data_IF_339345799413
#
_entry.id   IF_339345799413
#
_cell.length_a   1.000
_cell.length_b   1.000
_cell.length_c   1.000
_cell.angle_alpha   90.00
_cell.angle_beta   90.00
_cell.angle_gamma   90.00
#
_symmetry.space_group_name_H-M   'P 1'
#
loop_
_entity.id
_entity.type
_entity.pdbx_description
1 polymer ?
#
# COMPACT_ATOMS: atom_id res chain seq x y z
N UNK A 1 11.69 -43.57 -54.21
CA UNK A 1 10.95 -45.14 -54.33
C UNK A 1 10.66 -45.30 -52.58
N UNK A 2 9.73 -46.31 -52.24
CA UNK A 2 9.38 -45.69 -50.88
C UNK A 2 9.22 -46.56 -49.63
N UNK A 3 8.75 -45.99 -48.60
CA UNK A 3 7.91 -46.96 -47.44
C UNK A 3 6.76 -46.06 -46.64
N UNK A 4 5.76 -45.56 -46.80
CA UNK A 4 4.85 -45.95 -45.99
C UNK A 4 5.01 -46.87 -44.92
N UNK A 5 4.27 -46.28 -43.67
CA UNK A 5 3.44 -47.37 -42.53
C UNK A 5 3.16 -46.23 -41.84
N UNK A 6 1.82 -45.78 -42.25
CA UNK A 6 0.86 -45.90 -40.88
C UNK A 6 -0.16 -46.63 -39.95
N UNK A 7 -0.99 -46.41 -39.77
CA UNK A 7 -0.83 -46.11 -37.92
C UNK A 7 -1.39 -47.24 -37.08
N UNK A 8 -1.64 -46.97 -35.60
CA UNK A 8 -2.71 -47.42 -35.07
C UNK A 8 -3.04 -46.84 -34.14
N UNK A 9 -4.54 -46.93 -33.49
CA UNK A 9 -5.36 -46.85 -32.66
C UNK A 9 -6.08 -47.96 -32.70
N UNK A 10 -7.02 -48.01 -31.40
CA UNK A 10 -6.99 -48.02 -30.15
C UNK A 10 -7.52 -48.96 -28.98
N UNK A 11 -7.30 -49.25 -27.88
CA UNK A 11 -8.04 -50.11 -27.38
C UNK A 11 -8.91 -49.00 -25.63
N UNK A 12 -10.11 -49.39 -25.93
CA UNK A 12 -10.92 -48.91 -24.92
C UNK A 12 -10.70 -50.18 -23.85
N UNK A 13 -10.88 -49.85 -22.66
CA UNK A 13 -11.36 -51.15 -21.52
C UNK A 13 -12.65 -50.14 -20.47
N UNK A 14 -13.67 -50.36 -20.66
CA UNK A 14 -14.76 -50.17 -19.81
C UNK A 14 -14.56 -51.37 -18.79
N UNK A 15 -15.03 -51.19 -17.04
CA UNK A 15 -15.37 -52.01 -16.37
C UNK A 15 -16.00 -50.96 -15.17
N UNK A 16 -17.11 -51.76 -15.06
CA UNK A 16 -18.53 -51.35 -14.54
C UNK A 16 -18.23 -51.30 -12.89
N UNK A 17 -19.23 -51.13 -12.25
CA UNK A 17 -20.25 -50.62 -11.09
C UNK A 17 -19.74 -51.27 -9.97
N UNK A 18 -19.87 -51.09 -9.03
CA UNK A 18 -20.67 -51.88 -7.81
C UNK A 18 -21.48 -50.92 -6.82
N UNK A 19 -22.55 -50.96 -6.28
CA UNK A 19 -23.05 -49.91 -5.33
C UNK A 19 -22.93 -50.94 -4.29
N UNK A 20 -23.04 -50.15 -3.20
CA UNK A 20 -23.93 -50.24 -2.06
C UNK A 20 -24.07 -49.51 -0.97
N UNK A 21 -25.40 -49.46 -0.35
CA UNK A 21 -25.94 -48.68 0.20
C UNK A 21 -25.32 -48.67 1.72
N UNK A 22 -25.94 -47.21 2.23
CA UNK A 22 -25.73 -47.26 3.41
C UNK A 22 -26.26 -45.72 4.31
N UNK A 23 -27.96 -45.91 4.21
CA UNK A 23 -28.53 -44.74 4.66
C UNK A 23 -28.41 -44.20 6.22
N UNK A 24 -28.27 -42.96 6.67
CA UNK A 24 -28.91 -42.18 6.82
C UNK A 24 -28.80 -42.17 8.61
N UNK A 25 -29.17 -41.10 9.87
CA UNK A 25 -30.23 -39.97 9.22
C UNK A 25 -29.66 -38.67 9.45
N UNK A 26 -30.04 -37.41 8.80
CA UNK A 26 -30.57 -36.25 8.98
C UNK A 26 -30.90 -35.60 10.21
N UNK A 27 -30.28 -35.31 11.06
CA UNK A 27 -30.65 -33.80 11.77
C UNK A 27 -31.22 -32.44 11.41
N UNK A 28 -32.46 -32.19 11.20
CA UNK A 28 -33.26 -31.00 10.90
C UNK A 28 -32.85 -29.38 12.26
N UNK A 29 -32.18 -28.76 11.84
CA UNK A 29 -31.85 -27.32 12.46
C UNK A 29 -31.40 -26.31 11.97
N UNK A 30 -32.61 -25.60 10.30
CA UNK A 30 -32.16 -24.34 10.33
C UNK A 30 -33.56 -24.44 9.82
N UNK A 31 -34.62 -24.09 10.20
CA UNK A 31 -35.76 -22.97 9.96
C UNK A 31 -36.41 -22.50 11.08
N UNK A 32 -35.60 -21.46 12.03
CA UNK A 32 -36.28 -20.70 12.78
C UNK A 32 -35.82 -19.51 13.51
N UNK A 33 -35.56 -18.76 12.82
CA UNK A 33 -34.93 -17.11 12.95
C UNK A 33 -35.24 -16.21 11.66
N UNK A 34 -36.51 -16.35 11.08
CA UNK A 34 -37.03 -15.46 10.03
C UNK A 34 -38.36 -15.05 10.34
N UNK A 35 -39.15 -14.74 11.69
CA UNK A 35 -40.31 -14.08 12.14
C UNK A 35 -40.32 -13.46 13.40
N UNK A 36 -39.84 -12.63 13.75
CA UNK A 36 -40.38 -11.74 14.52
C UNK A 36 -39.50 -10.41 15.01
N UNK A 37 -40.16 -9.77 13.61
CA UNK A 37 -39.00 -8.00 13.43
C UNK A 37 -40.25 -7.41 13.76
N UNK A 38 -41.60 -7.15 13.72
CA UNK A 38 -42.59 -6.47 13.53
C UNK A 38 -43.48 -7.07 14.44
N UNK A 39 -43.25 -6.95 15.92
CA UNK A 39 -44.74 -6.99 16.69
C UNK A 39 -44.55 -5.57 18.15
N UNK A 40 -44.79 -4.75 17.21
CA UNK A 40 -45.33 -3.68 18.70
C UNK A 40 -46.01 -4.19 19.92
N UNK A 41 -45.94 -4.42 20.97
CA UNK A 41 -46.48 -4.76 22.52
C UNK A 41 -46.10 -3.46 22.71
N UNK A 42 -46.79 -2.76 23.35
CA UNK A 42 -46.23 -1.41 24.29
C UNK A 42 -46.64 -1.65 25.86
N UNK A 43 -45.50 -2.57 26.57
CA UNK A 43 -45.82 -2.46 27.96
C UNK A 43 -45.05 -3.67 28.59
N UNK A 44 -43.70 -3.04 28.77
CA UNK A 44 -42.81 -3.11 30.08
C UNK A 44 -41.42 -2.59 29.87
N UNK A 45 -41.33 -1.62 30.42
CA UNK A 45 -40.66 -0.49 30.25
C UNK A 45 -39.17 -1.60 31.28
N UNK A 46 -38.51 -2.41 31.25
CA UNK A 46 -37.49 -2.65 32.18
C UNK A 46 -36.66 -1.88 33.13
N UNK A 47 -36.40 -1.74 34.04
CA UNK A 47 -35.21 -1.09 34.77
C UNK A 47 -34.46 -1.24 34.13
N UNK A 48 -33.47 0.30 33.87
CA UNK A 48 -31.83 -0.19 33.42
C UNK A 48 -31.35 -1.05 34.21
N UNK A 49 -30.13 -2.07 34.15
CA UNK A 49 -29.80 -2.88 34.87
C UNK A 49 -28.86 -2.03 35.42
N UNK A 50 -28.87 -2.69 36.92
CA UNK A 50 -28.01 -2.25 37.71
C UNK A 50 -25.90 -1.78 37.02
N UNK A 51 -25.58 -0.64 37.76
CA UNK A 51 -24.54 -0.55 36.75
C UNK A 51 -23.05 -1.19 37.57
N UNK A 52 -23.50 -2.46 38.14
CA UNK A 52 -22.52 -3.37 39.02
C UNK A 52 -22.30 -5.03 37.61
N UNK A 53 -23.16 -4.85 36.61
CA UNK A 53 -23.18 -6.13 35.80
C UNK A 53 -22.88 -5.59 34.60
N UNK A 54 -21.66 -5.49 34.24
CA UNK A 54 -21.12 -4.87 32.92
C UNK A 54 -20.51 -6.66 32.24
N UNK A 55 -21.61 -6.55 30.82
CA UNK A 55 -21.25 -8.38 30.29
C UNK A 55 -19.81 -8.21 29.84
N UNK A 56 -18.76 -7.25 29.83
CA UNK A 56 -17.80 -6.76 29.50
C UNK A 56 -16.84 -7.85 30.18
N UNK A 57 -15.93 -8.93 29.43
CA UNK A 57 -14.53 -9.50 30.16
C UNK A 57 -14.08 -8.62 30.57
N UNK A 58 -13.40 -8.92 31.78
CA UNK A 58 -12.51 -7.72 32.22
C UNK A 58 -11.26 -7.16 31.45
N UNK A 59 -11.61 -6.04 31.02
CA UNK A 59 -10.21 -5.40 30.33
C UNK A 59 -8.98 -5.92 30.58
N UNK A 60 -8.30 -6.84 30.02
CA UNK A 60 -7.09 -7.88 30.72
C UNK A 60 -5.88 -6.02 30.89
N UNK A 61 -5.37 -5.89 31.43
CA UNK A 61 -4.79 -4.69 32.32
C UNK A 61 -3.61 -5.50 31.44
N UNK A 62 -3.10 -5.27 30.37
CA UNK A 62 -1.62 -5.57 30.33
C UNK A 62 -0.97 -4.40 31.47
N UNK A 63 -0.46 -5.34 32.10
CA UNK A 63 0.95 -4.89 33.07
C UNK A 63 1.54 -3.52 32.69
N UNK A 64 0.92 -2.17 33.49
CA UNK A 64 1.66 -1.01 32.49
C UNK A 64 3.03 -1.03 32.09
N UNK A 65 3.45 -0.58 31.19
CA UNK A 65 4.71 -0.71 30.75
C UNK A 65 5.79 0.15 31.83
N UNK A 66 6.69 -0.26 32.32
CA UNK A 66 7.78 0.51 33.17
C UNK A 66 9.24 0.78 32.45
N UNK A 67 9.96 1.74 32.84
CA UNK A 67 10.97 1.90 32.88
C UNK A 67 11.89 0.58 32.59
N UNK A 68 11.20 -0.93 33.65
CA UNK A 68 12.41 -2.01 33.57
C UNK A 68 11.27 -2.36 32.56
N UNK A 69 10.75 -2.53 32.11
CA UNK A 69 9.76 -3.18 30.83
C UNK A 69 10.88 -3.32 29.81
N UNK A 70 10.98 -4.81 29.23
CA UNK A 70 11.83 -4.94 28.03
C UNK A 70 11.49 -3.96 26.85
N UNK A 71 12.45 -4.07 25.75
CA UNK A 71 11.87 -3.31 24.28
C UNK A 71 11.45 -4.53 23.67
N UNK A 72 11.74 -6.10 24.00
CA UNK A 72 10.55 -6.77 22.95
C UNK A 72 8.99 -6.71 24.00
N UNK A 73 8.74 -6.29 24.79
CA UNK A 73 7.85 -5.94 25.92
C UNK A 73 6.43 -4.79 25.25
N UNK A 74 7.24 -4.07 24.19
CA UNK A 74 7.21 -2.58 24.24
C UNK A 74 6.04 -2.84 22.84
N UNK A 75 6.87 -3.83 22.32
CA UNK A 75 5.94 -4.37 20.40
C UNK A 75 4.87 -4.10 20.34
N UNK A 76 3.77 -4.40 21.12
CA UNK A 76 2.46 -4.86 20.82
C UNK A 76 1.93 -3.81 21.35
N UNK A 77 1.95 -3.33 22.29
CA UNK A 77 1.40 -1.31 22.60
C UNK A 77 1.90 -0.78 22.06
N UNK A 78 3.33 -0.93 21.09
CA UNK A 78 3.58 0.50 19.88
C UNK A 78 2.75 0.21 19.23
N UNK A 79 2.62 -0.91 18.78
CA UNK A 79 1.72 -1.13 17.70
C UNK A 79 -0.01 -0.78 17.75
N UNK A 80 -0.64 -0.95 18.43
CA UNK A 80 -1.83 -0.39 19.26
C UNK A 80 -1.35 1.43 18.94
N UNK A 81 -1.13 1.98 19.88
CA UNK A 81 -0.91 3.15 19.81
C UNK A 81 -0.45 3.67 18.48
N UNK A 82 0.65 3.14 17.29
CA UNK A 82 0.56 3.72 15.90
C UNK A 82 -1.01 3.46 15.25
N UNK A 83 -1.29 2.48 15.27
CA UNK A 83 -2.75 2.28 14.76
C UNK A 83 -3.60 2.83 15.02
N UNK A 84 -3.83 3.40 16.66
CA UNK A 84 -4.97 4.71 17.25
C UNK A 84 -4.53 5.94 16.57
N UNK A 85 -3.15 5.83 16.42
CA UNK A 85 -2.85 6.95 15.96
C UNK A 85 -3.08 7.36 14.27
N UNK A 86 -3.71 6.45 13.56
CA UNK A 86 -3.87 6.49 12.36
C UNK A 86 -3.11 6.28 11.44
N UNK A 87 -1.65 5.66 11.57
CA UNK A 87 -0.58 5.24 11.07
C UNK A 87 -1.01 4.29 9.90
N UNK A 88 -0.53 4.30 8.85
CA UNK A 88 -0.38 3.31 7.42
C UNK A 88 0.08 1.88 8.45
N UNK A 89 -0.71 1.15 7.87
CA UNK A 89 0.02 -0.70 8.20
C UNK A 89 1.47 -0.66 7.65
N UNK A 90 1.72 0.25 6.33
CA UNK A 90 3.14 0.04 5.84
C UNK A 90 4.10 1.05 6.93
N UNK A 91 3.75 2.04 7.35
CA UNK A 91 4.42 2.76 8.52
C UNK A 91 4.53 1.56 9.67
N UNK A 92 3.86 1.14 10.07
CA UNK A 92 3.55 0.17 11.49
C UNK A 92 4.40 -0.81 11.18
N UNK A 93 4.41 -1.72 10.07
CA UNK A 93 5.70 -2.78 9.53
C UNK A 93 6.54 -2.20 9.86
N UNK A 94 6.78 -1.34 9.27
CA UNK A 94 8.28 -0.88 8.98
C UNK A 94 8.95 -0.82 10.25
N UNK A 95 8.21 0.30 11.30
CA UNK A 95 8.58 0.92 12.23
C UNK A 95 8.73 -0.69 13.46
N UNK A 96 7.93 -1.59 13.12
CA UNK A 96 7.86 -2.64 14.49
C UNK A 96 9.09 -3.68 13.38
N UNK A 97 9.61 -3.56 12.47
CA UNK A 97 10.71 -4.18 11.75
C UNK A 97 12.20 -3.49 12.33
N UNK A 98 12.38 -2.23 12.53
CA UNK A 98 13.05 -1.42 13.53
C UNK A 98 13.44 -1.48 14.78
N UNK A 99 11.94 -1.86 15.45
CA UNK A 99 12.14 -2.10 16.81
C UNK A 99 12.69 -3.22 16.98
N UNK A 100 12.39 -4.58 16.07
CA UNK A 100 13.19 -5.68 16.36
C UNK A 100 14.24 -5.68 15.71
N UNK A 101 15.06 -4.94 15.00
CA UNK A 101 16.39 -5.08 14.55
C UNK A 101 17.11 -4.00 15.73
N UNK A 102 16.48 -2.90 16.04
CA UNK A 102 17.12 -2.56 17.37
C UNK A 102 16.87 -3.25 18.73
N UNK A 103 16.17 -4.07 19.23
CA UNK A 103 15.99 -5.25 20.08
C UNK A 103 17.32 -6.19 19.84
N UNK A 104 17.31 -6.99 18.31
CA UNK A 104 18.45 -7.51 18.76
C UNK A 104 19.88 -7.04 18.18
N UNK A 105 19.82 -5.95 18.26
CA UNK A 105 21.49 -4.78 18.56
C UNK A 105 21.96 -4.88 19.96
N UNK A 106 20.52 -4.19 20.88
CA UNK A 106 20.79 -4.06 22.15
C UNK A 106 20.30 -5.09 23.05
N UNK A 107 19.85 -5.71 22.56
CA UNK A 107 19.25 -7.24 23.97
C UNK A 107 17.92 -7.11 24.03
N UNK A 108 17.13 -8.24 24.00
CA UNK A 108 16.17 -8.49 23.86
C UNK A 108 15.28 -8.00 25.68
N UNK A 109 16.43 -8.43 26.57
CA UNK A 109 15.72 -8.21 28.10
C UNK A 109 16.10 -6.95 28.55
N UNK A 110 16.40 -5.99 27.80
CA UNK A 110 16.95 -4.80 28.40
C UNK A 110 16.20 -4.08 28.49
N UNK A 111 15.95 -3.28 29.63
CA UNK A 111 15.16 -2.35 30.34
C UNK A 111 14.92 -0.95 29.40
N UNK A 112 14.09 -0.32 29.48
CA UNK A 112 14.01 0.47 28.65
C UNK A 112 14.33 2.37 28.74
N UNK A 113 14.24 1.76 30.31
CA UNK A 113 15.07 2.80 30.96
C UNK A 113 16.38 3.17 31.37
N UNK A 114 17.01 2.27 30.90
CA UNK A 114 18.79 1.85 30.39
C UNK A 114 19.15 2.20 29.37
N UNK A 115 18.32 2.35 28.23
CA UNK A 115 18.83 3.04 27.31
C UNK A 115 18.84 3.87 27.05
N UNK A 116 20.39 4.34 26.44
CA UNK A 116 20.60 5.85 26.22
C UNK A 116 20.89 6.06 24.86
N UNK A 117 21.64 7.39 24.64
CA UNK A 117 21.62 8.16 23.54
C UNK A 117 22.73 7.43 22.93
N UNK A 118 23.30 6.96 23.64
CA UNK A 118 25.25 6.29 22.98
C UNK A 118 24.86 4.66 22.30
N UNK A 119 23.57 4.29 23.05
CA UNK A 119 23.24 2.84 22.40
C UNK A 119 22.11 2.90 21.17
N UNK A 120 21.54 4.25 21.28
CA UNK A 120 20.99 4.48 19.65
C UNK A 120 22.08 4.98 18.59
N UNK A 121 23.52 5.38 18.95
CA UNK A 121 23.99 6.50 18.23
C UNK A 121 24.99 5.16 17.53
N UNK A 122 25.05 4.19 18.73
CA UNK A 122 26.31 2.90 18.13
C UNK A 122 25.17 2.22 17.16
N UNK A 123 23.95 1.88 17.46
CA UNK A 123 23.26 1.32 16.34
C UNK A 123 23.10 1.70 15.32
N UNK A 124 23.16 3.15 14.74
CA UNK A 124 22.78 3.68 13.68
C UNK A 124 24.18 3.90 13.31
N UNK A 125 24.95 3.68 13.99
CA UNK A 125 26.95 3.56 13.40
C UNK A 125 26.90 2.44 12.72
N UNK A 126 26.87 1.16 13.35
CA UNK A 126 26.49 -0.40 13.12
C UNK A 126 25.51 -0.50 11.41
N UNK A 127 24.56 0.19 11.60
CA UNK A 127 23.75 -0.17 10.44
C UNK A 127 24.08 0.92 9.31
N UNK A 128 25.12 1.86 9.64
CA UNK A 128 25.96 3.16 8.68
C UNK A 128 26.51 2.06 8.26
N UNK A 129 27.55 1.62 9.15
CA UNK A 129 28.95 1.04 8.16
C UNK A 129 29.24 -0.16 8.60
N UNK A 130 28.50 -0.99 9.64
CA UNK A 130 29.16 -2.27 9.98
C UNK A 130 28.45 -3.60 9.30
N UNK A 131 27.31 -3.39 8.37
CA UNK A 131 26.71 -4.47 7.03
C UNK A 131 28.04 -4.64 5.57
N UNK A 132 28.61 -5.95 5.75
CA UNK A 132 29.16 -6.58 4.44
C UNK A 132 28.85 -5.69 3.17
N UNK A 133 29.40 -4.02 2.75
CA UNK A 133 29.51 -3.64 1.97
C UNK A 133 28.06 -3.06 1.45
N UNK A 134 27.17 -3.06 1.72
CA UNK A 134 25.94 -2.46 2.23
C UNK A 134 25.44 -1.71 2.40
N UNK A 135 25.81 -0.48 2.50
CA UNK A 135 24.88 0.95 3.11
C UNK A 135 23.77 1.15 3.09
N UNK A 136 22.87 1.44 3.92
CA UNK A 136 21.55 1.54 3.46
C UNK A 136 21.22 3.25 2.89
N UNK A 137 20.12 2.86 2.11
CA UNK A 137 20.05 4.71 1.60
C UNK A 137 19.72 5.30 2.44
N UNK A 138 19.86 6.20 2.29
CA UNK A 138 19.91 8.02 3.14
C UNK A 138 18.63 7.73 3.54
N UNK A 139 17.52 7.70 3.07
CA UNK A 139 16.05 7.78 3.29
C UNK A 139 15.62 6.78 3.86
N UNK A 140 16.55 5.50 4.16
CA UNK A 140 16.33 4.49 4.91
C UNK A 140 16.80 4.73 6.52
N UNK A 141 18.09 5.30 6.57
CA UNK A 141 18.84 6.10 7.71
C UNK A 141 17.86 7.05 7.98
N UNK A 142 17.04 8.25 7.75
CA UNK A 142 16.44 9.45 8.07
C UNK A 142 14.93 8.47 8.92
N UNK A 143 14.41 7.39 8.19
CA UNK A 143 13.39 6.34 8.56
C UNK A 143 13.77 6.12 9.40
N UNK A 144 14.59 5.78 9.79
CA UNK A 144 15.02 5.01 11.18
C UNK A 144 15.48 6.36 12.31
N UNK A 145 16.50 7.23 12.38
CA UNK A 145 15.72 8.02 13.09
C UNK A 145 14.50 8.66 13.34
N UNK A 146 13.43 8.57 12.47
CA UNK A 146 12.29 9.00 12.80
C UNK A 146 11.45 7.98 13.53
N UNK A 147 11.79 6.70 13.17
CA UNK A 147 11.14 5.64 14.22
C UNK A 147 11.44 5.89 15.59
N UNK A 148 12.98 5.90 15.93
CA UNK A 148 13.21 6.33 17.41
C UNK A 148 12.58 7.01 17.84
N UNK A 149 12.95 8.67 16.99
CA UNK A 149 12.44 10.03 17.91
C UNK A 149 10.39 9.53 18.32
N UNK A 150 9.71 8.50 17.63
CA UNK A 150 8.76 8.69 17.41
C UNK A 150 8.31 7.23 18.61
N UNK A 151 9.08 6.41 18.61
CA UNK A 151 9.46 5.31 20.11
C UNK A 151 9.32 5.70 20.99
N UNK A 152 10.49 6.71 21.25
CA UNK A 152 10.78 6.83 22.76
C UNK A 152 9.98 8.33 23.07
N UNK A 153 9.79 9.32 22.23
CA UNK A 153 9.06 10.23 22.68
C UNK A 153 7.84 9.81 23.06
N UNK A 154 7.36 8.34 22.27
CA UNK A 154 5.58 7.70 22.99
C UNK A 154 6.08 7.54 24.37
N UNK A 155 7.28 6.59 24.65
CA UNK A 155 7.56 6.49 26.02
C UNK A 155 7.44 7.17 26.84
N UNK A 156 7.74 8.11 26.75
CA UNK A 156 8.70 9.53 27.50
C UNK A 156 7.15 10.10 27.71
N UNK A 157 6.01 10.01 26.63
CA UNK A 157 5.02 10.68 26.93
C UNK A 157 4.03 9.94 27.54
N UNK A 158 4.29 8.52 27.63
CA UNK A 158 3.12 7.69 28.44
C UNK A 158 3.54 7.46 29.73
N UNK A 159 4.91 8.40 30.16
CA UNK A 159 5.41 8.60 31.71
C UNK A 159 6.41 7.40 31.92
N UNK A 160 6.72 6.26 30.98
CA UNK A 160 7.83 4.45 31.00
C UNK A 160 8.75 4.97 31.21
N UNK A 161 9.48 6.30 30.56
CA UNK A 161 10.85 6.86 30.79
C UNK A 161 10.89 8.05 30.99
N UNK A 162 11.57 8.43 32.13
CA UNK A 162 11.62 10.15 32.24
C UNK A 162 12.31 11.04 30.93
N UNK A 163 13.28 10.99 30.86
CA UNK A 163 14.37 11.29 29.32
C UNK A 163 14.10 10.43 27.70
N UNK A 164 13.74 11.74 26.91
CA UNK A 164 13.76 10.68 25.75
C UNK A 164 15.44 11.01 25.22
N UNK A 165 15.97 9.55 25.37
CA UNK A 165 17.22 9.36 24.37
C UNK A 165 17.44 9.97 22.43
N UNK A 166 16.09 9.75 22.48
CA UNK A 166 16.18 10.14 21.11
C UNK A 166 16.40 11.73 20.60
N UNK A 167 15.98 11.98 21.52
CA UNK A 167 15.68 13.42 21.56
C UNK A 167 16.22 14.61 20.76
N UNK A 168 17.94 14.50 20.83
CA UNK A 168 18.89 15.50 20.32
C UNK A 168 19.38 14.22 19.32
N UNK A 169 19.09 13.73 18.75
CA UNK A 169 18.90 13.03 17.53
C UNK A 169 18.93 13.45 16.24
N UNK A 170 19.79 14.23 15.36
CA UNK A 170 19.71 14.70 14.25
C UNK A 170 19.16 14.02 13.02
N UNK A 171 17.97 14.34 12.60
CA UNK A 171 17.30 13.68 11.69
C UNK A 171 18.03 14.63 10.11
N UNK A 172 19.06 13.80 9.45
CA UNK A 172 19.38 14.33 8.01
C UNK A 172 18.10 14.27 7.21
N UNK A 173 17.85 15.48 6.60
CA UNK A 173 16.75 15.03 5.67
C UNK A 173 17.35 15.60 4.20
N UNK A 174 18.47 14.36 3.44
CA UNK A 174 19.31 14.27 2.24
C UNK A 174 18.04 14.55 1.10
N UNK A 175 18.82 15.82 0.48
CA UNK A 175 17.91 15.61 -0.62
C UNK A 175 18.22 14.46 -2.59
N UNK A 176 17.06 13.22 -1.95
CA UNK A 176 17.28 12.42 -3.23
C UNK A 176 17.96 12.84 -4.45
N UNK A 177 19.03 12.45 -5.08
CA UNK A 177 19.33 12.68 -6.75
C UNK A 177 17.74 12.87 -7.52
N UNK A 178 17.90 14.30 -8.70
CA UNK A 178 16.54 13.98 -9.53
C UNK A 178 16.55 12.62 -9.99
N UNK A 179 15.09 11.96 -10.01
CA UNK A 179 14.73 10.83 -10.93
C UNK A 179 14.65 11.00 -12.26
N UNK A 180 15.73 10.26 -13.54
CA UNK A 180 15.69 10.03 -14.71
C UNK A 180 14.58 9.60 -14.73
N UNK A 181 14.09 10.57 -15.89
CA UNK A 181 12.83 10.29 -16.47
C UNK A 181 12.65 10.03 -18.05
N UNK A 182 11.42 8.83 -18.64
CA UNK A 182 11.12 9.26 -19.64
C UNK A 182 10.87 10.09 -20.74
N UNK A 183 11.99 10.16 -21.50
CA UNK A 183 11.70 11.02 -22.99
C UNK A 183 10.76 10.95 -23.34
N UNK A 184 10.09 12.06 -24.41
CA UNK A 184 9.03 11.41 -25.28
C UNK A 184 9.06 10.14 -26.25
N UNK A 185 10.48 9.90 -27.00
CA UNK A 185 10.36 8.80 -27.84
C UNK A 185 10.19 7.70 -26.82
N UNK A 186 11.10 7.43 -25.52
CA UNK A 186 10.47 6.17 -24.39
C UNK A 186 9.36 5.87 -24.29
N UNK A 187 8.93 7.28 -24.31
CA UNK A 187 7.07 6.99 -23.58
C UNK A 187 6.19 6.22 -24.65
N UNK A 188 6.54 6.97 -26.15
CA UNK A 188 6.17 6.37 -26.90
C UNK A 188 6.24 4.83 -27.38
N UNK A 189 7.70 4.25 -27.04
CA UNK A 189 8.07 2.97 -26.89
C UNK A 189 7.39 1.98 -26.38
N UNK A 190 7.17 2.77 -24.72
CA UNK A 190 6.95 2.11 -23.84
C UNK A 190 5.14 2.16 -24.08
N UNK A 191 4.20 2.52 -24.19
CA UNK A 191 3.00 2.80 -24.92
C UNK A 191 2.72 1.77 -26.06
N UNK A 192 3.71 1.50 -27.20
CA UNK A 192 3.45 0.53 -28.25
C UNK A 192 3.98 -0.79 -27.61
N UNK A 193 5.18 -0.87 -26.74
CA UNK A 193 5.11 -2.27 -26.12
C UNK A 193 4.15 -2.56 -25.43
N UNK A 194 3.02 -1.85 -24.85
CA UNK A 194 2.69 -1.93 -23.64
C UNK A 194 1.06 -2.82 -24.19
N UNK A 195 0.95 -2.50 -25.40
CA UNK A 195 -0.41 -2.80 -26.45
C UNK A 195 0.47 -4.91 -26.45
N UNK A 196 1.05 -5.84 -26.27
CA UNK A 196 1.33 -7.02 -26.02
C UNK A 196 0.71 -7.64 -24.37
N UNK A 197 0.03 -6.33 -23.47
CA UNK A 197 -0.06 -7.06 -22.68
C UNK A 197 -1.19 -6.05 -21.58
N UNK A 198 -2.33 -5.88 -21.92
CA UNK A 198 -3.50 -4.93 -21.63
C UNK A 198 -3.57 -4.29 -20.24
N UNK A 199 -3.04 -5.02 -19.60
CA UNK A 199 -3.05 -5.12 -18.25
C UNK A 199 -2.22 -3.66 -18.01
N UNK A 200 -1.12 -4.29 -18.72
CA UNK A 200 0.24 -3.27 -18.49
C UNK A 200 -0.47 -1.78 -19.43
N UNK A 201 -1.04 -1.87 -20.31
CA UNK A 201 -1.36 -0.77 -21.08
C UNK A 201 -2.81 -0.15 -20.53
N UNK A 202 -3.25 -0.78 -19.27
CA UNK A 202 -4.35 0.22 -19.03
C UNK A 202 -3.44 0.54 -17.47
N UNK A 203 -2.30 -0.21 -16.63
CA UNK A 203 -1.36 0.56 -15.94
C UNK A 203 -1.12 2.04 -16.30
N UNK A 204 -0.37 1.62 -17.29
CA UNK A 204 0.69 2.75 -17.80
C UNK A 204 -0.33 3.96 -18.35
N UNK A 205 -1.54 3.70 -19.17
CA UNK A 205 -2.22 4.89 -19.50
C UNK A 205 -3.24 5.63 -17.93
N UNK A 206 -3.46 4.82 -16.75
CA UNK A 206 -3.79 5.38 -15.76
C UNK A 206 -2.10 6.45 -14.97
N UNK A 207 -1.17 6.16 -15.11
CA UNK A 207 -0.34 6.84 -14.05
C UNK A 207 0.24 7.73 -15.20
N UNK A 208 0.54 7.59 -16.74
CA UNK A 208 0.98 8.38 -17.57
C UNK A 208 0.39 9.78 -17.76
N UNK A 209 -1.40 8.99 -18.11
CA UNK A 209 -1.94 10.59 -18.24
C UNK A 209 -3.38 10.70 -17.47
N UNK A 210 -3.46 10.26 -16.05
CA UNK A 210 -3.79 10.57 -14.77
C UNK A 210 -2.88 10.91 -13.83
N UNK A 211 -1.37 10.44 -14.09
CA UNK A 211 -0.55 10.86 -12.81
C UNK A 211 -0.74 10.15 -11.69
N UNK A 212 -1.65 9.06 -11.64
CA UNK A 212 -2.01 8.19 -9.64
C UNK A 212 -0.67 7.38 -9.40
N UNK A 213 -0.86 7.16 -7.94
CA UNK A 213 0.29 7.04 -7.05
C UNK A 213 -0.11 5.20 -7.24
N UNK A 214 0.55 4.42 -6.97
CA UNK A 214 0.37 3.19 -6.56
C UNK A 214 -0.95 2.82 -5.39
N UNK A 215 -1.03 3.62 -4.83
CA UNK A 215 -1.99 3.30 -3.47
C UNK A 215 -3.05 3.14 -4.15
N UNK A 216 -3.25 4.34 -5.76
CA UNK A 216 -4.47 5.18 -5.77
C UNK A 216 -4.98 4.13 -6.88
N UNK A 217 -3.76 3.14 -7.32
CA UNK A 217 -4.78 2.08 -8.88
C UNK A 217 -4.50 0.98 -7.62
N UNK A 218 -3.94 0.69 -7.02
CA UNK A 218 -4.27 -0.17 -6.10
C UNK A 218 -6.20 -0.26 -5.33
N UNK A 219 -6.29 1.13 -5.25
CA UNK A 219 -7.47 1.18 -4.28
C UNK A 219 -9.08 1.33 -5.84
N UNK A 220 -8.50 1.70 -7.28
CA UNK A 220 -9.20 1.99 -7.92
C UNK A 220 -10.35 0.86 -8.07
N UNK A 221 -11.50 1.15 -7.55
CA UNK A 221 -12.56 0.44 -7.97
C UNK A 221 -13.53 0.72 -9.62
N UNK A 222 -14.13 -0.38 -10.26
CA UNK A 222 -14.60 -0.35 -11.18
C UNK A 222 -15.73 0.54 -11.43
N UNK A 223 -16.50 1.30 -10.25
CA UNK A 223 -17.62 1.98 -10.30
C UNK A 223 -17.00 3.68 -10.00
N UNK A 224 -15.57 3.80 -9.96
CA UNK A 224 -14.59 5.07 -10.06
C UNK A 224 -14.49 4.84 -11.33
N UNK A 225 -14.42 4.27 -12.17
CA UNK A 225 -14.30 4.55 -13.83
C UNK A 225 -15.47 4.86 -14.23
N UNK A 226 -15.60 6.12 -14.72
CA UNK A 226 -16.10 6.87 -15.70
C UNK A 226 -16.03 6.98 -17.67
N UNK A 227 -17.04 6.16 -17.94
CA UNK A 227 -16.90 6.08 -19.50
C UNK A 227 -18.17 6.47 -20.30
N UNK A 228 -18.82 6.95 -19.52
CA UNK A 228 -20.24 7.67 -20.69
C UNK A 228 -20.19 9.03 -21.08
N UNK A 229 -18.77 9.27 -20.78
CA UNK A 229 -18.50 10.64 -22.06
C UNK A 229 -17.47 9.93 -22.77
N UNK A 230 -17.53 9.14 -24.50
CA UNK A 230 -16.68 8.96 -24.89
C UNK A 230 -15.50 9.82 -25.72
N UNK A 231 -15.57 11.13 -25.01
CA UNK A 231 -14.65 12.35 -25.44
C UNK A 231 -13.99 12.36 -24.50
N UNK A 232 -13.98 12.18 -23.26
CA UNK A 232 -13.81 12.96 -22.28
C UNK A 232 -13.89 11.33 -20.50
N UNK A 233 -13.57 10.47 -21.16
CA UNK A 233 -13.23 9.48 -20.10
C UNK A 233 -12.93 10.32 -18.82
N UNK A 234 -13.02 9.83 -17.93
CA UNK A 234 -12.59 9.82 -16.14
C UNK A 234 -12.62 9.01 -15.40
N UNK A 235 -11.86 9.41 -13.91
CA UNK A 235 -11.66 8.52 -12.77
C UNK A 235 -11.83 9.65 -11.92
N UNK A 236 -12.60 8.88 -10.78
CA UNK A 236 -12.89 9.67 -9.24
C UNK A 236 -11.94 8.55 -8.50
N UNK A 237 -10.72 9.38 -7.89
CA UNK A 237 -10.14 9.21 -6.75
C UNK A 237 -10.86 9.16 -5.46
N UNK A 238 -11.08 8.26 -4.80
CA UNK A 238 -12.26 8.89 -3.47
C UNK A 238 -10.93 8.24 -2.53
N UNK A 239 -11.32 8.93 -1.29
CA UNK A 239 -10.17 8.82 -0.14
C UNK A 239 -10.80 8.03 1.79
N UNK A 240 -10.40 6.94 1.79
CA UNK A 240 -11.28 6.42 2.95
C UNK A 240 -11.35 7.76 3.67
N UNK A 241 -12.72 7.64 4.36
CA UNK A 241 -12.85 8.87 5.82
C UNK A 241 -11.88 8.24 6.61
N UNK A 242 -11.50 7.62 6.57
CA UNK A 242 -10.48 6.89 8.32
C UNK A 242 -9.06 7.60 8.04
N UNK A 243 -8.78 8.16 7.04
CA UNK A 243 -7.52 9.53 6.76
C UNK A 243 -7.83 10.45 7.35
N UNK A 244 -6.98 11.27 8.11
CA UNK A 244 -6.86 12.34 9.05
C UNK A 244 -6.44 13.27 7.74
N UNK A 245 -5.69 12.52 6.73
CA UNK A 245 -5.32 13.23 5.47
C UNK A 245 -6.15 14.00 4.60
N UNK A 246 -6.18 15.20 4.73
CA UNK A 246 -6.99 16.23 3.89
C UNK A 246 -6.98 16.50 1.91
N UNK A 247 -7.06 15.08 1.76
CA UNK A 247 -7.19 14.63 0.38
C UNK A 247 -8.72 14.38 -0.35
N UNK A 248 -8.60 15.83 -0.74
CA UNK A 248 -9.85 16.18 -1.97
C UNK A 248 -9.88 15.12 -2.35
N UNK A 249 -11.38 14.40 -3.01
CA UNK A 249 -11.66 13.50 -3.92
C UNK A 249 -11.62 14.34 -5.20
N UNK A 250 -10.99 13.02 -6.42
CA UNK A 250 -10.82 14.45 -7.35
C UNK A 250 -11.27 13.31 -8.19
N UNK A 251 -11.37 14.37 -9.67
CA UNK A 251 -12.05 13.97 -11.48
C UNK A 251 -10.63 13.80 -11.80
N UNK A 252 -10.00 12.70 -12.75
CA UNK A 252 -9.15 13.02 -13.66
C UNK A 252 -9.52 12.32 -14.76
N UNK A 253 -9.18 13.13 -16.12
CA UNK A 253 -9.44 12.86 -17.38
C UNK A 253 -8.72 12.20 -18.15
N UNK A 254 -8.83 11.23 -18.85
CA UNK A 254 -8.34 10.09 -19.26
C UNK A 254 -8.19 10.40 -20.86
N UNK A 255 -7.57 10.27 -21.84
CA UNK A 255 -7.38 10.29 -23.42
C UNK A 255 -8.57 9.60 -23.98
N UNK A 256 -9.60 9.37 -24.98
CA UNK A 256 -10.80 8.50 -25.50
C UNK A 256 -9.78 7.33 -25.73
N UNK A 257 -8.66 7.30 -26.07
CA UNK A 257 -8.01 5.87 -26.48
C UNK A 257 -8.45 4.89 -25.16
N UNK A 258 -8.43 5.57 -23.66
CA UNK A 258 -8.97 4.24 -22.96
C UNK A 258 -9.84 3.75 -22.71
N UNK A 259 -11.00 3.75 -23.31
CA UNK A 259 -11.59 3.05 -23.42
C UNK A 259 -11.88 2.17 -23.91
N UNK A 260 -10.88 1.68 -24.81
CA UNK A 260 -10.88 0.51 -25.93
C UNK A 260 -10.35 -0.21 -24.84
N UNK A 261 -9.14 0.03 -24.47
CA UNK A 261 -7.79 -0.46 -23.23
C UNK A 261 -8.66 -0.54 -21.92
N UNK A 262 -9.16 -0.38 -21.46
CA UNK A 262 -10.19 -0.81 -20.59
C UNK A 262 -11.16 -1.55 -20.71
N UNK A 263 -11.83 -1.48 -21.66
CA UNK A 263 -12.92 -2.56 -21.78
C UNK A 263 -12.41 -3.90 -22.05
N UNK A 264 -11.02 -3.86 -23.09
CA UNK A 264 -10.43 -5.66 -23.49
C UNK A 264 -9.72 -5.52 -22.23
N UNK A 265 -9.10 -5.08 -20.98
CA UNK A 265 -8.85 -5.13 -19.81
C UNK A 265 -10.21 -5.82 -19.35
N UNK A 266 -11.01 -5.30 -18.91
CA UNK A 266 -12.14 -5.68 -18.48
C UNK A 266 -12.93 -7.04 -18.77
N UNK A 267 -12.57 -6.89 -19.92
CA UNK A 267 -13.48 -8.49 -20.70
C UNK A 267 -12.38 -9.55 -20.42
N UNK A 268 -10.81 -9.57 -20.38
CA UNK A 268 -9.75 -10.72 -20.61
C UNK A 268 -9.91 -10.84 -19.03
N UNK A 269 -10.08 -9.96 -17.97
CA UNK A 269 -9.79 -10.05 -16.63
C UNK A 269 -10.59 -10.44 -15.68
N UNK A 270 -11.44 -10.08 -16.57
CA UNK A 270 -13.20 -9.78 -15.33
C UNK A 270 -12.64 -9.60 -13.72
N UNK A 271 -12.19 -8.33 -13.52
CA UNK A 271 -12.12 -7.93 -11.84
C UNK A 271 -13.57 -7.94 -11.24
N UNK A 272 -13.32 -7.95 -10.49
CA UNK A 272 -14.76 -8.08 -9.93
C UNK A 272 -15.19 -6.89 -8.49
N UNK A 273 -14.19 -6.09 -8.03
CA UNK A 273 -14.48 -4.68 -7.43
C UNK A 273 -13.22 -3.80 -7.37
N UNK A 274 -12.02 -4.07 -7.23
CA UNK A 274 -11.23 -3.50 -7.76
C UNK A 274 -10.95 -3.72 -9.61
N UNK A 275 -9.86 -2.36 -10.03
CA UNK A 275 -9.67 -2.41 -11.25
C UNK A 275 -8.37 -3.37 -11.45
N UNK A 276 -7.62 -3.28 -10.60
CA UNK A 276 -6.24 -4.60 -10.58
C UNK A 276 -6.47 -5.56 -9.45
N UNK A 277 -7.35 -6.57 -9.49
CA UNK A 277 -7.36 -7.28 -8.49
C UNK A 277 -5.70 -8.13 -8.51
N UNK A 278 -4.62 -7.47 -7.96
CA UNK A 278 -3.57 -8.18 -8.17
C UNK A 278 -2.58 -7.42 -7.05
N UNK A 279 -1.54 -8.01 -6.69
CA UNK A 279 -0.48 -7.37 -5.55
C UNK A 279 0.58 -6.19 -6.71
N UNK A 280 0.68 -5.19 -5.60
CA UNK A 280 1.45 -4.20 -6.32
C UNK A 280 2.76 -4.60 -6.81
N UNK A 281 3.68 -5.71 -6.11
CA UNK A 281 4.64 -6.36 -6.21
C UNK A 281 4.08 -6.65 -7.97
N UNK A 282 3.28 -7.84 -8.20
CA UNK A 282 2.89 -7.95 -9.81
C UNK A 282 2.79 -6.73 -10.76
N UNK A 283 1.93 -5.54 -10.32
CA UNK A 283 2.32 -3.95 -11.37
C UNK A 283 3.62 -3.93 -11.60
N UNK A 284 4.16 -3.88 -10.74
CA UNK A 284 6.00 -3.29 -10.66
C UNK A 284 6.94 -4.64 -11.74
N UNK A 285 6.37 -5.69 -11.81
CA UNK A 285 7.31 -7.03 -12.79
C UNK A 285 6.26 -6.74 -13.73
N UNK A 286 4.84 -6.39 -14.18
CA UNK A 286 4.24 -6.14 -14.96
C UNK A 286 4.95 -5.39 -16.09
N UNK A 287 5.05 -4.27 -15.66
CA UNK A 287 6.07 -3.05 -16.06
C UNK A 287 7.47 -3.27 -16.47
N UNK A 288 7.86 -4.06 -15.18
CA UNK A 288 9.29 -4.26 -15.60
C UNK A 288 9.90 -5.23 -16.64
N UNK A 289 8.47 -5.91 -17.23
CA UNK A 289 9.04 -6.42 -18.09
C UNK A 289 8.56 -5.80 -19.61
N UNK A 290 7.74 -5.27 -19.45
CA UNK A 290 7.35 -4.17 -20.93
C UNK A 290 8.13 -2.96 -21.07
N UNK A 291 8.90 -2.62 -20.12
CA UNK A 291 10.17 -1.81 -20.20
C UNK A 291 11.26 -2.22 -21.03
N UNK A 292 11.69 -3.36 -20.53
CA UNK A 292 12.80 -4.41 -21.00
C UNK A 292 12.33 -4.43 -22.49
N UNK A 293 10.71 -4.84 -22.97
CA UNK A 293 10.51 -5.09 -24.36
C UNK A 293 10.23 -3.82 -25.21
N UNK A 294 10.39 -2.57 -24.37
CA UNK A 294 10.45 -1.18 -25.18
C UNK A 294 11.78 -1.23 -25.61
N UNK A 295 12.69 -1.69 -25.06
CA UNK A 295 14.40 -1.29 -25.56
C UNK A 295 14.89 -0.16 -24.34
N UNK A 296 14.16 0.04 -23.24
CA UNK A 296 14.25 1.27 -22.30
C UNK A 296 15.54 1.00 -21.27
N UNK A 297 16.50 1.39 -21.25
CA UNK A 297 17.74 0.76 -20.55
C UNK A 297 18.23 1.28 -19.37
N UNK A 298 17.24 2.35 -18.73
CA UNK A 298 17.22 2.30 -17.15
C UNK A 298 15.87 1.98 -16.30
N UNK A 299 16.35 2.24 -15.34
CA UNK A 299 15.04 1.49 -14.41
C UNK A 299 13.77 2.79 -14.48
N UNK A 300 13.28 1.78 -14.96
CA UNK A 300 11.18 2.87 -14.83
C UNK A 300 10.68 1.78 -13.52
N UNK A 301 9.97 3.12 -12.74
CA UNK A 301 8.79 2.45 -11.94
C UNK A 301 7.72 2.89 -12.08
N UNK A 302 6.31 3.16 -11.39
CA UNK A 302 5.25 3.28 -11.19
C UNK A 302 5.42 4.81 -11.23
N UNK A 303 6.29 4.91 -9.66
CA UNK A 303 7.00 6.33 -9.37
C UNK A 303 7.10 7.53 -10.37
N UNK A 304 8.34 6.71 -11.30
CA UNK A 304 8.72 7.63 -12.69
C UNK A 304 7.76 7.82 -14.16
N UNK A 305 6.74 7.27 -13.84
CA UNK A 305 5.78 7.43 -14.67
C UNK A 305 4.87 8.17 -14.32
N UNK A 306 4.59 8.55 -13.28
CA UNK A 306 4.12 9.63 -12.52
C UNK A 306 4.69 10.57 -12.03
N UNK A 307 6.28 10.72 -12.16
CA UNK A 307 7.19 11.97 -12.31
C UNK A 307 7.19 12.51 -13.92
N UNK A 308 7.17 11.67 -14.64
CA UNK A 308 6.87 12.00 -15.87
C UNK A 308 5.65 12.15 -16.71
N UNK A 309 4.56 12.10 -16.02
CA UNK A 309 3.46 13.04 -16.11
C UNK A 309 3.26 14.24 -15.50
N UNK A 310 4.04 14.78 -14.13
CA UNK A 310 3.76 15.57 -13.93
C UNK A 310 4.50 16.80 -14.98
N UNK A 311 5.76 16.21 -14.90
CA UNK A 311 6.86 17.09 -15.84
C UNK A 311 6.17 17.70 -17.47
N UNK A 312 5.09 16.34 -17.66
CA UNK A 312 4.68 16.88 -19.11
C UNK A 312 3.74 17.46 -18.84
N UNK A 313 2.64 17.40 -17.91
CA UNK A 313 2.15 18.69 -17.27
C UNK A 313 2.69 19.65 -17.49
N UNK A 314 3.37 20.31 -16.67
CA UNK A 314 4.11 21.51 -16.77
C UNK A 314 4.86 21.98 -17.65
N UNK A 315 5.37 21.52 -18.68
CA UNK A 315 6.15 21.65 -20.03
C UNK A 315 4.90 22.20 -21.43
N UNK A 316 3.55 21.51 -20.75
CA UNK A 316 2.40 22.15 -22.00
C UNK A 316 2.00 22.93 -21.06
N UNK A 317 2.10 23.91 -20.24
CA UNK A 317 1.87 24.59 -19.70
C UNK A 317 0.63 24.76 -18.47
N UNK A 318 0.78 23.52 -18.21
CA UNK A 318 0.13 23.52 -16.61
C UNK A 318 -0.14 24.56 -16.40
N UNK A 319 -1.12 25.01 -15.12
CA UNK A 319 -0.46 25.31 -13.63
C UNK A 319 -0.02 25.02 -12.60
N UNK A 320 0.88 25.28 -12.04
CA UNK A 320 1.39 24.35 -10.57
C UNK A 320 0.40 23.71 -9.88
N UNK A 321 -0.06 24.87 -9.57
CA UNK A 321 -2.01 24.83 -8.66
C UNK A 321 -2.68 23.16 -9.20
N UNK A 322 -2.68 23.70 -10.55
CA UNK A 322 -3.89 22.75 -10.96
C UNK A 322 -2.82 21.16 -10.97
N UNK A 323 -1.52 21.08 -11.56
CA UNK A 323 -0.79 20.01 -11.21
C UNK A 323 -0.87 19.52 -9.77
N UNK A 324 -0.85 20.37 -8.79
CA UNK A 324 -1.15 19.71 -7.42
C UNK A 324 -2.21 19.28 -6.88
N UNK A 325 -3.10 19.63 -7.64
CA UNK A 325 -4.60 19.13 -7.42
C UNK A 325 -4.52 17.63 -8.20
N UNK A 326 -4.21 18.07 -9.40
CA UNK A 326 -4.11 16.50 -9.82
C UNK A 326 -3.39 15.45 -9.55
N UNK A 327 -2.57 15.78 -9.09
CA UNK A 327 -1.58 15.03 -8.21
C UNK A 327 -1.88 14.40 -7.05
N UNK A 328 -3.13 15.50 -6.26
CA UNK A 328 -3.68 15.09 -4.93
C UNK A 328 -2.62 15.15 -4.03
N UNK A 329 -1.40 16.24 -3.54
CA UNK A 329 -0.66 16.46 -3.06
C UNK A 329 -1.33 17.80 -1.97
N UNK A 330 -1.30 17.31 -0.88
CA UNK A 330 -1.12 18.55 0.13
C UNK A 330 -0.02 19.52 0.16
N UNK A 331 -0.82 20.59 0.71
CA UNK A 331 0.48 21.57 0.83
C UNK A 331 1.87 22.09 0.90
N UNK A 332 1.95 20.92 2.00
CA UNK A 332 2.78 20.53 2.96
C UNK A 332 3.87 19.84 1.51
N UNK A 333 2.77 18.65 0.91
CA UNK A 333 3.95 17.74 0.63
C UNK A 333 4.29 18.44 -1.01
N UNK A 334 3.30 19.33 -1.60
CA UNK A 334 3.73 20.05 -2.79
C UNK A 334 5.00 21.12 -2.69
N UNK A 335 5.20 21.89 -1.31
CA UNK A 335 5.80 22.19 -1.35
C UNK A 335 7.41 22.15 -1.24
N UNK A 336 7.51 20.30 -0.79
CA UNK A 336 8.72 19.83 -1.03
C UNK A 336 8.96 19.17 -2.32
N UNK A 337 7.57 18.70 -2.88
CA UNK A 337 7.83 18.54 -4.38
C UNK A 337 8.03 19.46 -5.59
N UNK A 338 7.17 20.83 -5.73
CA UNK A 338 7.47 21.90 -6.49
C UNK A 338 8.71 21.92 -7.56
N UNK A 339 9.78 22.14 -6.59
CA UNK A 339 11.09 22.39 -7.04
C UNK A 339 11.36 21.54 -7.72
N UNK A 340 11.31 20.28 -6.93
CA UNK A 340 11.79 19.04 -7.59
C UNK A 340 10.88 18.64 -9.67
N UNK A 341 9.63 19.11 -9.59
CA UNK A 341 9.01 19.15 -10.80
C UNK A 341 9.39 20.53 -11.50
N UNK A 342 9.76 21.34 -10.91
CA UNK A 342 10.14 22.66 -11.58
C UNK A 342 11.81 22.30 -12.27
N UNK A 343 12.44 22.02 -11.71
CA UNK A 343 13.78 21.48 -12.10
C UNK A 343 13.83 20.96 -12.81
N UNK A 344 13.18 19.58 -12.96
CA UNK A 344 12.95 18.32 -13.91
C UNK A 344 12.27 19.17 -14.95
N UNK A 345 11.19 20.00 -15.25
CA UNK A 345 10.62 20.37 -16.51
C UNK A 345 11.63 21.42 -17.04
N UNK A 346 12.19 22.19 -16.41
CA UNK A 346 12.88 23.67 -16.74
C UNK A 346 14.56 23.28 -16.03
N UNK A 347 15.14 22.52 -16.88
CA UNK A 347 16.41 22.28 -16.62
C UNK A 347 17.54 24.12 -16.42
N UNK A 348 17.98 24.43 -15.68
CA UNK A 348 19.31 25.47 -16.21
C UNK A 348 20.19 25.31 -17.03
#
# INVERSE_FOLDING_TARGET
MPNETQPQQPVTEQREASANNGQEPVSANSTVLQENLFSHDPAVIAAPPDPAETPYPPLVRTNPLTDQSSLSACALPYQQELTLRGKSNYTVTCFLSDLKMLTEFIGADTPVGRISKEHLTDWLMKLKFGAKGHTPAPKTMARRVTFLKNFFSWLTGAGVIREDPAASLVLERPLPPLPELLYEDEVQRLLAAAEADVRCQCLVQLILFAGLKKEEVMGLKLNHVDLSDPQSPSITIHFPAATNKQHRERRLALPPEFIAIYNAYVERYQPREAVFDCTDRNLNYILARVVKAAGINKRVTLQILRDTFAVRQLKSGAPPEVLREKLGLSDEAWMESREKYRRLAFPK
#
